data_IF_693780828599
#
_entry.id   IF_693780828599
#
_cell.length_a   1.000
_cell.length_b   1.000
_cell.length_c   1.000
_cell.angle_alpha   90.00
_cell.angle_beta   90.00
_cell.angle_gamma   90.00
#
_symmetry.space_group_name_H-M   'P 1'
#
loop_
_entity.id
_entity.type
_entity.pdbx_description
1 polymer ?
#
# COMPACT_ATOMS: atom_id res chain seq x y z
N UNK A 1 48.72 -33.83 39.66
CA UNK A 1 49.70 -32.64 39.12
C UNK A 1 48.61 -32.10 38.14
N UNK A 2 48.31 -31.04 38.21
CA UNK A 2 48.84 -29.50 37.41
C UNK A 2 49.48 -29.37 36.04
N UNK A 3 48.80 -28.90 35.29
CA UNK A 3 48.49 -27.11 35.53
C UNK A 3 47.13 -27.24 34.38
N UNK A 4 46.57 -25.39 34.62
CA UNK A 4 45.45 -24.82 33.63
C UNK A 4 46.39 -24.50 32.29
N UNK A 5 46.33 -23.91 31.18
CA UNK A 5 46.56 -23.18 30.40
C UNK A 5 45.42 -22.43 29.66
N UNK A 6 45.14 -21.40 29.91
CA UNK A 6 43.96 -20.86 29.60
C UNK A 6 44.00 -20.66 27.58
N UNK A 7 42.94 -20.83 27.36
CA UNK A 7 43.04 -20.11 25.79
C UNK A 7 41.14 -19.89 26.20
N UNK A 8 41.03 -18.37 25.80
CA UNK A 8 39.77 -17.94 25.57
C UNK A 8 39.86 -17.95 24.08
N UNK A 9 38.30 -18.53 24.00
CA UNK A 9 37.96 -18.30 22.70
C UNK A 9 36.45 -17.63 22.65
N UNK A 10 36.43 -16.45 21.74
CA UNK A 10 36.12 -15.69 21.91
C UNK A 10 34.06 -15.72 21.69
N UNK A 11 33.62 -15.17 22.59
CA UNK A 11 31.84 -15.25 22.13
C UNK A 11 31.30 -14.20 20.69
N UNK A 12 31.48 -15.01 20.06
CA UNK A 12 31.23 -14.30 18.86
C UNK A 12 29.62 -13.67 19.15
N UNK A 13 29.65 -12.18 19.73
CA UNK A 13 28.26 -10.98 20.21
C UNK A 13 27.29 -11.31 18.49
N UNK A 14 26.75 -11.75 18.12
CA UNK A 14 26.14 -10.92 17.19
C UNK A 14 25.08 -9.76 17.77
N UNK A 15 25.84 -8.83 17.83
CA UNK A 15 25.66 -7.64 17.60
C UNK A 15 23.97 -7.66 16.04
N UNK A 16 23.10 -7.56 16.30
CA UNK A 16 22.23 -7.07 15.56
C UNK A 16 21.95 -5.68 15.93
N UNK A 17 22.97 -4.91 15.15
CA UNK A 17 23.02 -3.56 14.80
C UNK A 17 22.14 -3.32 13.77
N UNK A 18 20.69 -2.48 14.00
CA UNK A 18 19.76 -1.84 13.07
C UNK A 18 18.97 -2.59 12.18
N UNK A 19 18.32 -3.05 12.52
CA UNK A 19 16.72 -2.78 11.66
C UNK A 19 15.55 -1.83 12.74
N UNK A 20 15.78 -0.64 12.89
CA UNK A 20 15.32 0.12 13.43
C UNK A 20 14.60 0.99 11.91
N UNK A 21 13.45 0.76 11.18
CA UNK A 21 12.64 1.33 10.63
C UNK A 21 12.55 0.55 9.39
N UNK A 22 11.39 -0.05 9.06
CA UNK A 22 11.39 -0.45 7.69
C UNK A 22 9.99 -1.20 7.36
N UNK A 23 9.23 -1.03 8.74
CA UNK A 23 7.63 -2.08 8.62
C UNK A 23 6.60 -0.90 8.56
N UNK A 24 6.39 0.26 8.20
CA UNK A 24 5.66 1.31 7.62
C UNK A 24 5.66 0.88 6.19
N UNK A 25 6.58 0.29 5.43
CA UNK A 25 6.67 0.29 3.74
C UNK A 25 5.64 -0.40 3.04
N UNK A 26 4.77 -0.47 3.56
CA UNK A 26 3.72 -1.03 2.75
C UNK A 26 2.52 -0.22 2.10
N UNK A 27 2.70 0.39 1.21
CA UNK A 27 1.10 1.24 0.59
C UNK A 27 1.38 2.58 1.53
N UNK A 28 2.50 3.19 1.97
CA UNK A 28 1.91 4.71 2.35
C UNK A 28 1.67 5.81 1.06
N UNK A 29 0.67 6.42 0.95
CA UNK A 29 0.17 7.69 0.56
C UNK A 29 0.56 8.87 1.21
N UNK A 30 1.58 9.08 1.39
CA UNK A 30 1.99 10.11 2.46
C UNK A 30 2.20 11.53 1.24
N UNK A 31 1.49 11.80 0.39
CA UNK A 31 1.47 12.91 -0.24
C UNK A 31 0.79 14.18 0.66
N UNK A 32 2.20 15.12 1.21
CA UNK A 32 1.55 16.15 2.01
C UNK A 32 0.50 17.47 1.60
N UNK A 33 0.11 17.00 0.41
CA UNK A 33 -1.09 17.72 0.23
C UNK A 33 -2.37 16.97 0.44
N UNK A 34 -2.38 15.69 1.29
CA UNK A 34 -3.30 15.56 1.99
C UNK A 34 -4.03 15.69 3.23
N UNK A 35 -2.58 16.24 4.13
CA UNK A 35 -2.81 16.95 5.16
C UNK A 35 -3.88 17.78 5.40
N UNK A 36 -3.75 18.92 4.62
CA UNK A 36 -4.55 20.06 4.39
C UNK A 36 -5.75 19.61 3.90
N UNK A 37 -6.24 18.73 3.11
CA UNK A 37 -7.44 17.99 2.35
C UNK A 37 -8.10 17.48 3.18
N UNK A 38 -7.53 17.02 4.90
CA UNK A 38 -8.54 16.05 5.64
C UNK A 38 -8.83 17.46 6.34
N UNK A 39 -8.34 18.33 6.87
CA UNK A 39 -7.98 19.33 7.92
C UNK A 39 -9.44 19.99 7.26
N UNK A 40 -9.57 20.07 5.92
CA UNK A 40 -11.15 20.96 5.58
C UNK A 40 -11.77 20.43 5.17
N UNK A 41 -11.74 18.83 4.78
CA UNK A 41 -12.85 18.10 5.52
C UNK A 41 -13.72 18.06 6.06
N UNK A 42 -12.86 18.00 7.16
CA UNK A 42 -13.28 17.80 8.77
C UNK A 42 -14.27 19.04 9.11
N UNK A 43 -13.71 20.51 8.30
CA UNK A 43 -13.96 21.50 8.40
C UNK A 43 -15.24 22.02 7.60
N UNK A 44 -15.73 21.22 6.94
CA UNK A 44 -16.59 21.88 5.71
C UNK A 44 -18.22 21.75 6.47
N UNK A 45 -18.40 22.88 5.94
CA UNK A 45 -19.87 23.13 6.10
C UNK A 45 -20.91 23.03 5.63
N UNK A 46 -20.95 22.43 4.26
CA UNK A 46 -21.97 21.95 3.50
C UNK A 46 -21.48 20.85 2.78
N UNK A 47 -22.34 19.42 2.22
CA UNK A 47 -22.29 18.86 1.15
C UNK A 47 -21.40 19.24 0.44
N UNK A 48 -21.30 20.03 -0.69
CA UNK A 48 -20.89 20.81 -1.97
C UNK A 48 -19.09 20.80 -1.27
N UNK A 49 -18.69 21.44 -0.57
CA UNK A 49 -17.74 21.55 -0.02
C UNK A 49 -16.92 20.05 0.31
N UNK A 50 -17.75 19.33 1.12
CA UNK A 50 -17.29 17.81 1.25
C UNK A 50 -16.86 17.23 0.30
N UNK A 51 -18.02 17.69 -1.12
CA UNK A 51 -17.79 16.44 -2.02
C UNK A 51 -16.52 16.86 -2.66
N UNK A 52 -16.67 18.30 -2.96
CA UNK A 52 -15.74 18.87 -3.32
C UNK A 52 -13.61 18.25 -2.75
N UNK A 53 -13.59 18.66 -2.23
CA UNK A 53 -12.67 18.41 -0.44
C UNK A 53 -11.93 16.50 -1.55
N UNK A 54 -12.93 15.71 -1.16
CA UNK A 54 -13.25 14.49 -1.38
C UNK A 54 -12.73 14.03 -2.43
N UNK A 55 -13.33 14.87 -3.36
CA UNK A 55 -13.15 14.47 -5.11
C UNK A 55 -11.39 14.81 -5.51
N UNK A 56 -10.78 15.44 -4.40
CA UNK A 56 -9.52 16.17 -4.73
C UNK A 56 -8.35 14.89 -3.83
N UNK A 57 -8.76 14.60 -2.63
CA UNK A 57 -8.40 13.33 -1.86
C UNK A 57 -8.38 12.19 -2.71
N UNK A 58 -9.75 12.16 -3.54
CA UNK A 58 -9.26 10.86 -4.75
C UNK A 58 -8.29 11.08 -5.54
N UNK A 59 -7.98 12.01 -6.61
CA UNK A 59 -7.76 12.28 -6.87
C UNK A 59 -6.11 12.27 -7.00
N UNK A 60 -5.60 12.46 -5.38
CA UNK A 60 -3.54 12.27 -5.00
C UNK A 60 -4.12 10.59 -5.12
N UNK A 61 -4.93 10.02 -4.64
CA UNK A 61 -5.08 8.89 -4.45
C UNK A 61 -5.05 7.80 -5.55
N UNK A 62 -5.90 8.32 -6.48
CA UNK A 62 -5.68 7.44 -7.93
C UNK A 62 -4.56 7.26 -8.77
N UNK A 63 -3.67 7.96 -8.39
CA UNK A 63 -1.90 8.31 -9.16
C UNK A 63 -0.80 8.08 -8.61
N UNK A 64 -0.05 6.71 -9.22
CA UNK A 64 0.58 6.37 -8.31
C UNK A 64 2.16 7.58 -8.81
N UNK A 65 2.09 8.52 -10.16
CA UNK A 65 2.60 9.01 -10.47
C UNK A 65 3.91 8.33 -11.53
N UNK A 66 3.55 7.09 -11.89
CA UNK A 66 4.66 6.42 -12.58
C UNK A 66 3.46 6.06 -13.96
N UNK A 67 3.68 6.60 -14.87
CA UNK A 67 3.00 6.61 -15.92
C UNK A 67 3.14 5.49 -16.79
N UNK A 68 3.61 4.45 -16.44
CA UNK A 68 3.23 2.83 -16.38
C UNK A 68 2.25 2.15 -15.92
N UNK A 69 2.32 2.71 -14.70
CA UNK A 69 1.64 2.13 -13.35
C UNK A 69 -0.06 2.66 -13.46
N UNK A 70 0.21 4.10 -13.83
CA UNK A 70 -1.01 4.87 -13.87
C UNK A 70 -2.19 4.69 -14.97
N UNK A 71 -1.35 3.95 -16.14
CA UNK A 71 -1.99 3.47 -17.24
C UNK A 71 -2.59 1.76 -17.02
N UNK A 72 -1.98 0.78 -15.76
CA UNK A 72 -2.54 0.01 -15.82
C UNK A 72 -3.62 -0.02 -14.55
N UNK A 73 -3.16 1.16 -13.93
CA UNK A 73 -4.51 1.59 -13.16
C UNK A 73 -6.09 1.41 -13.66
N UNK A 74 -5.59 2.77 -14.89
CA UNK A 74 -6.65 2.65 -15.87
C UNK A 74 -7.82 1.36 -16.81
N UNK A 75 -6.89 0.45 -16.98
CA UNK A 75 -6.96 -0.56 -17.49
C UNK A 75 -8.10 -1.95 -16.53
N UNK A 76 -7.27 -2.05 -15.76
CA UNK A 76 -7.72 -2.76 -14.53
C UNK A 76 -8.81 -2.45 -14.17
N UNK A 77 -9.26 -0.80 -13.82
CA UNK A 77 -10.36 -0.42 -13.71
C UNK A 77 -11.59 -0.51 -14.58
N UNK A 78 -11.14 -0.59 -15.77
CA UNK A 78 -11.91 -0.71 -16.99
C UNK A 78 -12.44 -2.26 -16.53
N UNK A 79 -11.41 -3.01 -16.81
CA UNK A 79 -12.06 -4.69 -16.52
C UNK A 79 -12.96 -4.49 -14.91
N UNK A 80 -12.70 -4.20 -14.19
CA UNK A 80 -13.36 -4.42 -12.89
C UNK A 80 -14.75 -3.47 -13.13
N UNK A 81 -14.88 -2.73 -13.97
CA UNK A 81 -16.22 -2.04 -14.22
C UNK A 81 -16.90 -2.52 -15.03
N UNK A 82 -16.25 -3.28 -16.28
CA UNK A 82 -17.09 -3.98 -17.37
C UNK A 82 -17.80 -5.78 -16.88
N UNK A 83 -17.41 -5.80 -15.34
CA UNK A 83 -16.99 -7.31 -14.47
C UNK A 83 -16.52 -8.45 -14.98
N UNK A 84 -15.62 -8.01 -15.55
CA UNK A 84 -14.28 -8.78 -16.13
C UNK A 84 -13.40 -9.24 -14.56
N UNK A 85 -13.55 -9.64 -13.44
CA UNK A 85 -12.86 -9.43 -12.35
C UNK A 85 -11.89 -10.37 -12.33
N UNK A 86 -11.79 -11.23 -13.05
CA UNK A 86 -10.63 -12.21 -12.96
C UNK A 86 -9.54 -11.24 -13.75
N UNK A 87 -9.80 -10.11 -14.92
CA UNK A 87 -8.82 -9.84 -15.83
C UNK A 87 -8.54 -8.50 -14.98
N UNK A 88 -9.39 -7.73 -14.22
CA UNK A 88 -9.12 -7.18 -12.77
C UNK A 88 -7.88 -7.28 -12.08
N UNK A 89 -8.51 -8.59 -11.24
CA UNK A 89 -7.69 -9.48 -10.81
C UNK A 89 -5.93 -9.59 -10.88
N UNK A 90 -5.71 -10.24 -12.01
CA UNK A 90 -4.32 -10.08 -13.04
C UNK A 90 -3.77 -8.48 -12.48
N UNK A 91 -4.93 -7.64 -13.39
CA UNK A 91 -3.93 -6.22 -13.45
C UNK A 91 -3.48 -5.35 -12.23
N UNK A 92 -4.21 -5.62 -10.92
CA UNK A 92 -4.18 -4.87 -9.73
C UNK A 92 -2.39 -6.08 -9.18
N UNK A 93 -2.73 -7.14 -9.44
CA UNK A 93 -1.43 -7.68 -9.19
C UNK A 93 -0.32 -7.83 -9.59
N UNK A 94 0.04 -7.19 -10.97
CA UNK A 94 0.87 -6.70 -11.87
C UNK A 94 1.38 -5.67 -11.43
N UNK A 95 0.36 -4.64 -11.00
CA UNK A 95 0.74 -2.99 -10.61
C UNK A 95 1.14 -3.20 -9.00
N UNK A 96 0.59 -4.39 -8.00
CA UNK A 96 1.57 -4.25 -7.15
C UNK A 96 2.66 -4.84 -6.67
N UNK A 97 2.80 -5.74 -7.45
CA UNK A 97 4.42 -6.19 -8.16
C UNK A 97 5.20 -5.09 -8.97
N UNK A 98 4.54 -4.00 -9.70
CA UNK A 98 5.25 -2.87 -10.06
C UNK A 98 5.53 -1.77 -9.03
N UNK A 99 4.73 -1.18 -8.17
CA UNK A 99 4.45 -0.38 -7.15
C UNK A 99 3.78 -0.60 -6.08
N UNK A 100 4.74 -1.89 -4.81
CA UNK A 100 4.35 -2.51 -3.78
C UNK A 100 4.14 -1.40 -2.76
N UNK A 101 4.97 -0.14 -3.35
CA UNK A 101 4.14 1.25 -2.01
C UNK A 101 3.11 2.01 -2.53
N UNK A 102 2.25 1.62 -3.13
CA UNK A 102 1.21 2.37 -3.95
C UNK A 102 -0.82 1.58 -3.40
N UNK A 103 -1.09 2.32 -2.35
CA UNK A 103 -2.16 1.65 -1.41
C UNK A 103 -3.41 1.39 -2.00
N UNK A 104 -3.46 2.46 -3.11
CA UNK A 104 -4.54 2.28 -4.21
C UNK A 104 -4.88 0.60 -5.05
N UNK A 105 -3.52 0.16 -5.68
CA UNK A 105 -3.37 -1.06 -6.26
C UNK A 105 -4.26 -2.19 -4.98
N UNK A 106 -2.86 -1.92 -3.63
CA UNK A 106 -3.85 -3.30 -2.89
C UNK A 106 -5.06 -2.95 -2.63
N UNK A 107 -6.10 -1.95 -2.75
CA UNK A 107 -7.40 -1.32 -1.94
C UNK A 107 -8.12 -2.41 -3.56
N UNK A 108 -7.49 -1.65 -4.98
CA UNK A 108 -8.71 -2.38 -5.77
C UNK A 108 -8.41 -3.94 -5.66
N UNK A 109 -7.08 -4.13 -5.43
CA UNK A 109 -7.29 -5.73 -5.59
C UNK A 109 -8.23 -6.55 -4.56
N UNK A 110 -8.22 -5.62 -3.00
CA UNK A 110 -9.19 -6.27 -1.96
C UNK A 110 -10.31 -6.28 -2.48
N UNK A 111 -11.00 -5.19 -2.84
CA UNK A 111 -12.17 -4.50 -3.67
C UNK A 111 -12.43 -6.12 -4.59
N UNK A 112 -11.86 -6.27 -5.81
CA UNK A 112 -11.92 -7.38 -6.51
C UNK A 112 -11.61 -8.76 -5.83
N UNK A 113 -11.42 -9.50 -4.88
CA UNK A 113 -11.46 -10.54 -4.07
C UNK A 113 -12.94 -10.49 -3.99
N UNK A 114 -13.39 -9.20 -2.99
CA UNK A 114 -14.62 -9.24 -2.39
C UNK A 114 -15.43 -9.46 -3.30
N UNK A 115 -15.66 -8.91 -4.80
CA UNK A 115 -16.80 -8.63 -5.46
C UNK A 115 -16.42 -10.35 -6.15
N UNK A 116 -15.60 -11.08 -6.07
CA UNK A 116 -15.26 -12.47 -6.77
C UNK A 116 -16.11 -13.20 -5.17
N UNK A 117 -16.25 -13.00 -3.74
CA UNK A 117 -16.16 -13.56 -2.70
C UNK A 117 -15.43 -14.32 -2.20
N UNK A 118 -13.68 -14.12 -2.91
CA UNK A 118 -12.62 -14.18 -2.01
C UNK A 118 -12.44 -13.40 -0.70
N UNK A 119 -13.40 -13.13 0.11
CA UNK A 119 -13.22 -13.07 1.62
C UNK A 119 -11.60 -13.04 2.46
N UNK A 120 -10.86 -13.88 2.65
CA UNK A 120 -10.25 -14.29 3.26
C UNK A 120 -9.39 -13.45 2.68
N UNK A 121 -9.00 -13.61 1.08
CA UNK A 121 -7.99 -12.83 0.27
C UNK A 121 -7.89 -11.35 -0.19
N UNK A 122 -9.57 -10.85 0.36
CA UNK A 122 -9.76 -9.58 0.52
C UNK A 122 -9.37 -8.84 1.47
N UNK A 123 -9.19 -9.19 2.92
CA UNK A 123 -8.78 -9.44 4.06
C UNK A 123 -7.31 -9.14 4.01
N UNK A 124 -6.58 -9.66 3.35
CA UNK A 124 -5.26 -10.27 3.47
C UNK A 124 -4.59 -8.61 2.79
N UNK A 125 -5.47 -7.98 1.73
CA UNK A 125 -4.96 -6.55 1.12
C UNK A 125 -5.16 -5.32 2.33
N UNK A 126 -5.75 -5.26 2.99
CA UNK A 126 -6.15 -4.80 3.69
C UNK A 126 -5.43 -4.40 5.18
#
# INVERSE_FOLDING_TARGET
MWGRQAARVAAVSIIVLGLSGASSLLASQDDPRLDKLFAELKTAKNSQKADNVTAEIWSIWRYAGDPAVDWMMHESQRYMTAGELDSALGGYALIIDAAPDFAEGWHKRATVHFLLGNYPASIKDI
#
